data_IF_745453975496
#
_entry.id   IF_745453975496
#
_cell.length_a   1.000
_cell.length_b   1.000
_cell.length_c   1.000
_cell.angle_alpha   90.00
_cell.angle_beta   90.00
_cell.angle_gamma   90.00
#
_symmetry.space_group_name_H-M   'P 1'
#
loop_
_entity.id
_entity.type
_entity.pdbx_description
1 polymer ?
#
# COMPACT_ATOMS: atom_id res chain seq x y z
N UNK A 1 -32.12 -2.93 14.91
CA UNK A 1 -32.74 -3.58 13.27
C UNK A 1 -32.43 -2.44 12.45
N UNK A 2 -31.47 -2.79 11.91
CA UNK A 2 -31.31 -1.66 10.30
C UNK A 2 -32.31 -0.70 9.53
N UNK A 3 -33.02 0.50 9.69
CA UNK A 3 -34.01 1.18 8.75
C UNK A 3 -33.64 0.76 7.66
N UNK A 4 -34.92 -0.34 6.80
CA UNK A 4 -34.76 -0.66 5.25
C UNK A 4 -34.90 0.57 4.56
N UNK A 5 -35.24 2.32 4.31
CA UNK A 5 -35.40 3.17 3.91
C UNK A 5 -34.06 3.77 3.98
N UNK A 6 -32.60 3.23 4.71
CA UNK A 6 -31.65 3.83 5.00
C UNK A 6 -30.80 3.69 3.72
N UNK A 7 -30.58 4.98 2.74
CA UNK A 7 -29.91 4.83 1.29
C UNK A 7 -28.61 3.80 1.67
N UNK A 8 -28.14 2.90 0.74
CA UNK A 8 -27.23 1.88 0.77
C UNK A 8 -25.96 2.53 0.51
N UNK A 9 -24.94 2.62 1.48
CA UNK A 9 -23.45 2.59 1.04
C UNK A 9 -23.34 2.59 -0.78
N UNK A 10 -22.90 3.94 -0.79
CA UNK A 10 -22.81 3.96 -2.75
C UNK A 10 -21.49 3.14 -2.95
N UNK A 11 -22.29 2.39 -3.90
CA UNK A 11 -20.70 1.34 -4.48
C UNK A 11 -19.61 2.32 -5.52
N UNK A 12 -18.15 1.62 -5.31
CA UNK A 12 -16.80 1.99 -6.13
C UNK A 12 -17.50 1.94 -7.56
N UNK A 13 -17.16 2.79 -8.43
CA UNK A 13 -17.13 3.01 -10.15
C UNK A 13 -15.55 2.29 -10.46
N UNK A 14 -16.02 2.37 -11.58
CA UNK A 14 -14.68 2.65 -12.44
C UNK A 14 -14.02 3.46 -12.91
N UNK A 15 -14.62 4.40 -12.85
CA UNK A 15 -13.91 6.12 -12.98
C UNK A 15 -13.04 6.17 -12.20
N UNK A 16 -13.41 5.66 -10.71
CA UNK A 16 -12.00 5.89 -9.93
C UNK A 16 -10.60 4.86 -10.49
N UNK A 17 -10.83 4.08 -11.16
CA UNK A 17 -9.22 3.30 -11.44
C UNK A 17 -8.67 3.88 -12.35
N UNK A 18 -9.09 4.79 -12.95
CA UNK A 18 -8.51 6.02 -13.93
C UNK A 18 -7.77 7.22 -13.47
N UNK A 19 -7.80 7.19 -12.09
CA UNK A 19 -7.23 8.00 -11.46
C UNK A 19 -6.11 7.63 -11.54
N UNK A 20 -4.52 8.31 -11.39
CA UNK A 20 -3.26 7.72 -11.68
C UNK A 20 -2.91 7.15 -10.18
N UNK A 21 -2.11 6.10 -9.98
CA UNK A 21 -2.43 5.83 -8.63
C UNK A 21 -3.57 5.06 -7.96
N UNK A 22 -4.46 4.96 -8.57
CA UNK A 22 -5.49 4.05 -8.11
C UNK A 22 -4.96 2.45 -8.11
N UNK A 23 -5.39 2.26 -9.87
CA UNK A 23 -4.73 1.15 -10.21
C UNK A 23 -3.56 0.64 -10.48
N UNK A 24 -3.04 -0.83 -10.56
CA UNK A 24 -1.88 -1.46 -10.90
C UNK A 24 -1.71 -1.68 -12.24
N UNK A 25 -0.84 -1.25 -13.09
CA UNK A 25 -0.77 -1.33 -14.46
C UNK A 25 -0.35 -3.09 -14.53
N UNK A 26 -1.46 -3.84 -14.98
CA UNK A 26 -1.25 -5.48 -15.12
C UNK A 26 -0.86 -5.45 -16.41
N UNK A 27 -0.47 -4.42 -17.11
CA UNK A 27 0.31 -5.14 -18.35
C UNK A 27 1.56 -4.87 -18.24
N UNK A 28 2.39 -4.17 -17.02
CA UNK A 28 4.22 -4.43 -16.34
C UNK A 28 4.08 -6.00 -15.91
N UNK A 29 5.13 -6.66 -16.61
CA UNK A 29 5.07 -8.11 -16.03
C UNK A 29 6.22 -8.52 -15.48
N UNK A 30 7.16 -7.47 -14.86
CA UNK A 30 8.00 -7.24 -13.80
C UNK A 30 7.59 -6.52 -12.72
N UNK A 31 7.49 -7.74 -11.66
CA UNK A 31 6.92 -7.82 -10.11
C UNK A 31 7.98 -6.12 -9.71
N UNK A 32 9.07 -5.66 -9.90
CA UNK A 32 9.55 -4.26 -9.04
C UNK A 32 9.23 -3.02 -9.85
N UNK A 33 9.05 -3.55 -11.46
CA UNK A 33 9.07 -2.15 -12.42
C UNK A 33 7.08 -1.88 -12.19
N UNK A 34 6.51 -3.07 -12.17
CA UNK A 34 5.03 -2.65 -12.17
C UNK A 34 4.56 -2.00 -10.47
N UNK A 35 5.64 -2.29 -9.11
CA UNK A 35 5.10 -1.39 -8.40
C UNK A 35 6.36 -0.39 -8.81
N UNK A 36 6.87 -0.25 -9.53
CA UNK A 36 7.70 1.34 -9.28
C UNK A 36 6.68 2.32 -10.14
N UNK A 37 6.05 2.02 -11.26
CA UNK A 37 4.92 2.42 -12.25
C UNK A 37 3.84 2.97 -11.48
N UNK A 38 3.75 2.23 -9.89
CA UNK A 38 2.49 2.49 -9.06
C UNK A 38 2.65 3.75 -8.28
N UNK A 39 4.32 3.85 -7.76
CA UNK A 39 4.69 4.52 -7.09
C UNK A 39 4.80 5.81 -8.20
N UNK A 40 5.18 5.94 -9.57
CA UNK A 40 5.40 6.68 -10.29
C UNK A 40 3.99 7.79 -10.77
N UNK A 41 3.02 6.46 -10.32
CA UNK A 41 2.11 7.66 -10.32
C UNK A 41 1.31 8.41 -9.86
N UNK A 42 1.83 8.72 -8.51
CA UNK A 42 2.05 9.42 -7.69
C UNK A 42 2.48 10.83 -7.78
N UNK A 43 3.71 10.56 -8.65
CA UNK A 43 4.63 11.35 -8.78
C UNK A 43 3.67 12.44 -10.14
N UNK A 44 2.94 11.78 -10.79
CA UNK A 44 1.67 12.44 -11.65
C UNK A 44 1.62 13.95 -12.02
N UNK A 45 1.75 14.79 -12.38
CA UNK A 45 1.65 16.13 -12.51
C UNK A 45 0.25 16.49 -12.82
N UNK A 46 -0.68 15.19 -13.30
CA UNK A 46 -2.32 15.35 -13.16
C UNK A 46 -2.82 15.08 -11.84
N UNK A 47 -1.81 14.73 -10.25
CA UNK A 47 -2.85 14.11 -9.42
C UNK A 47 -1.88 15.43 -8.24
N UNK A 48 -0.98 16.37 -8.77
CA UNK A 48 -0.45 17.24 -8.39
C UNK A 48 -1.51 17.87 -7.44
N UNK A 49 -2.64 18.17 -7.29
CA UNK A 49 -3.37 19.00 -6.94
C UNK A 49 -4.00 18.24 -5.55
N UNK A 50 -3.90 16.82 -5.41
CA UNK A 50 -4.21 16.11 -4.17
C UNK A 50 -3.39 16.13 -3.26
N UNK A 51 -4.23 16.27 -1.71
CA UNK A 51 -3.56 16.40 -0.59
C UNK A 51 -4.65 15.38 0.13
N UNK A 52 -3.97 13.98 -0.65
CA UNK A 52 -3.92 12.68 0.49
C UNK A 52 -2.98 12.10 1.55
N UNK A 53 -3.87 11.53 2.65
CA UNK A 53 -2.50 11.21 3.24
C UNK A 53 -1.27 10.82 3.69
N UNK A 54 -1.29 9.98 2.86
CA UNK A 54 -0.04 9.15 1.59
C UNK A 54 0.60 9.65 0.34
N UNK A 55 0.13 10.58 0.54
CA UNK A 55 0.57 11.58 -0.80
C UNK A 55 2.00 11.80 -0.78
N UNK A 56 2.35 12.41 0.18
CA UNK A 56 4.07 12.66 0.19
C UNK A 56 5.10 11.73 0.49
N UNK A 57 4.04 10.64 1.44
CA UNK A 57 5.24 9.65 1.42
C UNK A 57 5.10 8.65 0.20
N UNK A 58 4.15 8.63 -0.94
CA UNK A 58 3.97 8.10 -2.18
C UNK A 58 5.16 8.83 -3.11
N UNK A 59 5.01 10.07 -3.02
CA UNK A 59 5.72 11.02 -4.37
C UNK A 59 7.10 11.10 -3.64
N UNK A 60 7.59 11.42 -2.55
CA UNK A 60 8.93 11.78 -2.21
C UNK A 60 9.67 11.05 -1.29
N UNK A 61 9.06 10.14 -0.51
CA UNK A 61 9.90 9.29 0.30
C UNK A 61 10.11 7.72 0.33
N UNK A 62 9.82 7.09 -0.68
CA UNK A 62 9.57 6.09 -0.92
C UNK A 62 10.13 5.22 -2.45
N UNK A 63 10.97 4.27 -2.13
CA UNK A 63 11.81 3.15 -3.38
C UNK A 63 11.42 2.11 -3.50
N UNK A 64 11.10 1.09 -4.02
CA UNK A 64 11.38 0.04 -4.25
C UNK A 64 12.83 -0.31 -4.34
N UNK A 65 13.31 -1.36 -3.79
CA UNK A 65 14.74 -1.92 -4.06
C UNK A 65 14.22 -3.34 -4.69
N UNK A 66 13.71 -3.95 -4.38
CA UNK A 66 13.14 -5.36 -5.54
C UNK A 66 11.95 -5.87 -4.94
N UNK A 67 11.70 -6.42 -6.24
CA UNK A 67 10.20 -7.40 -5.92
C UNK A 67 10.64 -8.85 -7.03
N UNK A 68 10.07 -9.98 -6.16
CA UNK A 68 9.70 -11.76 -6.62
C UNK A 68 8.52 -12.00 -6.63
N UNK A 69 7.88 -12.43 -7.82
CA UNK A 69 6.67 -13.44 -7.83
C UNK A 69 7.06 -14.42 -8.25
N UNK A 70 6.51 -15.74 -7.31
CA UNK A 70 6.96 -17.43 -8.00
C UNK A 70 5.92 -17.91 -7.76
N UNK A 71 5.94 -19.18 -7.81
CA UNK A 71 4.43 -19.41 -7.60
C UNK A 71 4.25 -19.95 -5.93
N UNK A 72 5.21 -19.98 -5.30
CA UNK A 72 4.98 -20.12 -4.18
C UNK A 72 5.29 -18.88 -2.94
N UNK A 73 5.84 -17.85 -3.39
CA UNK A 73 6.41 -16.49 -2.67
C UNK A 73 6.18 -15.64 -3.87
N UNK A 74 5.63 -14.35 -2.83
CA UNK A 74 5.50 -13.09 -3.75
C UNK A 74 6.02 -12.23 -2.62
N UNK A 75 7.19 -11.24 -2.95
CA UNK A 75 7.50 -10.06 -1.61
C UNK A 75 8.15 -9.09 -2.51
N UNK A 76 7.99 -8.24 -1.73
CA UNK A 76 8.71 -6.70 -1.85
C UNK A 76 9.26 -5.94 -1.22
N UNK A 77 10.85 -5.23 -1.38
CA UNK A 77 11.42 -4.67 -0.38
C UNK A 77 11.54 -3.05 -0.56
N UNK A 78 11.13 -2.66 0.57
CA UNK A 78 11.36 -0.72 0.14
C UNK A 78 12.49 -0.50 0.95
N UNK A 79 12.55 0.90 0.71
CA UNK A 79 13.43 1.65 1.65
C UNK A 79 13.15 3.14 1.34
N UNK A 80 13.19 3.47 2.77
CA UNK A 80 12.85 5.51 2.89
C UNK A 80 14.08 5.67 4.29
N UNK A 81 13.93 6.93 3.82
CA UNK A 81 14.35 7.75 5.87
C UNK A 81 13.40 8.21 6.22
N UNK A 82 13.38 7.77 7.77
CA UNK A 82 12.52 8.51 8.94
C UNK A 82 12.49 10.04 8.42
N UNK A 83 12.39 10.67 7.65
CA UNK A 83 12.03 11.93 7.77
C UNK A 83 10.91 12.72 8.56
N UNK A 84 11.76 14.57 8.88
CA UNK A 84 10.96 15.24 9.72
C UNK A 84 9.40 14.71 9.82
N UNK A 85 8.27 15.04 8.51
CA UNK A 85 7.02 14.78 8.08
C UNK A 85 6.59 14.02 8.84
N UNK A 86 6.99 12.44 8.99
CA UNK A 86 6.57 11.41 9.40
C UNK A 86 6.47 11.96 11.37
N UNK A 87 7.31 12.18 12.03
CA UNK A 87 7.69 11.87 13.02
C UNK A 87 6.47 12.66 14.11
N UNK A 88 6.55 12.25 14.81
CA UNK A 88 5.79 13.26 16.21
C UNK A 88 6.42 13.99 17.41
N UNK A 89 5.86 14.91 18.00
CA UNK A 89 6.38 15.54 18.92
C UNK A 89 8.15 15.39 19.32
N UNK A 90 8.27 13.86 20.39
CA UNK A 90 9.44 13.30 20.54
C UNK A 90 10.46 12.95 19.65
N UNK A 91 10.34 13.44 17.99
CA UNK A 91 11.46 12.84 17.47
C UNK A 91 11.27 11.64 16.89
N UNK A 92 10.39 10.48 17.36
CA UNK A 92 10.45 9.13 16.69
C UNK A 92 8.86 9.54 15.59
N UNK A 93 9.13 8.19 15.00
CA UNK A 93 8.03 8.10 13.87
C UNK A 93 6.94 7.71 14.45
N UNK A 94 5.68 9.06 14.17
CA UNK A 94 4.57 8.67 14.91
C UNK A 94 3.58 7.22 14.25
N UNK A 95 3.07 6.73 15.08
CA UNK A 95 2.58 5.60 15.27
C UNK A 95 1.43 5.37 13.95
N UNK A 96 0.69 6.07 13.58
CA UNK A 96 0.01 6.29 12.74
C UNK A 96 0.54 6.34 11.33
N UNK A 97 1.74 7.10 11.13
CA UNK A 97 2.59 7.30 10.46
C UNK A 97 3.33 5.64 9.73
N UNK A 98 4.01 5.07 10.69
CA UNK A 98 4.10 3.81 10.85
C UNK A 98 3.29 2.91 10.17
N UNK A 99 1.66 3.00 10.71
CA UNK A 99 0.73 2.13 10.30
C UNK A 99 0.53 2.32 8.45
N UNK A 100 0.31 3.91 7.84
CA UNK A 100 0.45 4.18 6.81
C UNK A 100 1.09 3.61 5.93
N UNK A 101 2.94 3.41 6.58
CA UNK A 101 3.79 2.80 5.43
C UNK A 101 3.85 1.61 5.24
N UNK A 102 3.03 0.87 6.58
CA UNK A 102 3.19 -0.98 6.10
C UNK A 102 1.78 -0.63 5.52
N UNK A 103 0.98 0.09 5.83
CA UNK A 103 -0.59 -0.52 4.71
C UNK A 103 -0.21 -0.13 3.08
N UNK A 104 0.59 1.12 2.83
CA UNK A 104 1.05 1.69 1.52
C UNK A 104 2.15 -0.02 0.69
N UNK A 105 3.06 -0.16 1.90
CA UNK A 105 3.97 -1.48 1.19
C UNK A 105 3.38 -2.48 1.03
N UNK A 106 2.22 -3.12 1.90
CA UNK A 106 2.18 -4.39 1.55
C UNK A 106 1.24 -4.45 0.44
N UNK A 107 0.45 -3.39 0.80
CA UNK A 107 -0.77 -3.19 -0.57
C UNK A 107 0.08 -3.58 -2.04
N UNK A 108 1.33 -2.46 -2.16
CA UNK A 108 2.39 -3.21 -2.92
C UNK A 108 2.56 -3.79 -3.22
N UNK A 109 3.14 -4.49 -2.34
CA UNK A 109 3.71 -6.13 -2.20
C UNK A 109 3.08 -7.04 -2.81
N UNK A 110 1.02 -6.63 -3.29
CA UNK A 110 0.56 -7.62 -3.57
C UNK A 110 0.23 -7.20 -5.26
N UNK A 111 0.91 -6.06 -5.92
CA UNK A 111 0.68 -5.70 -7.75
C UNK A 111 1.07 -6.90 -8.07
N UNK A 112 2.06 -8.07 -7.96
CA UNK A 112 2.51 -8.26 -8.74
C UNK A 112 1.30 -10.00 -9.07
N UNK A 113 0.35 -10.03 -7.90
CA UNK A 113 -0.27 -11.04 -8.58
C UNK A 113 -1.71 -10.65 -8.95
N UNK A 114 -2.19 -9.08 -8.90
CA UNK A 114 -2.93 -8.70 -9.83
C UNK A 114 -2.96 -9.00 -11.14
N UNK A 115 -4.68 -8.91 -11.78
CA UNK A 115 -4.70 -9.28 -12.96
C UNK A 115 -6.00 -8.40 -13.35
N UNK A 116 -6.58 -8.51 -14.38
CA UNK A 116 -7.87 -7.50 -14.92
C UNK A 116 -8.74 -8.49 -13.74
N UNK A 117 -9.58 -7.87 -12.96
CA UNK A 117 -10.80 -7.96 -12.75
C UNK A 117 -10.44 -8.89 -11.42
N UNK A 118 -9.12 -9.05 -11.15
CA UNK A 118 -8.76 -9.61 -9.92
C UNK A 118 -7.66 -8.57 -9.28
N UNK A 119 -7.67 -8.21 -7.99
CA UNK A 119 -7.25 -7.40 -7.04
C UNK A 119 -6.07 -6.09 -7.99
N UNK A 120 -6.32 -5.60 -9.24
CA UNK A 120 -5.91 -4.59 -10.15
C UNK A 120 -6.25 -3.00 -9.17
N UNK A 121 -6.93 -2.96 -8.14
CA UNK A 121 -6.93 -2.08 -6.87
C UNK A 121 -6.29 -2.31 -6.05
N UNK A 122 -5.49 -3.00 -5.84
CA UNK A 122 -4.93 -4.03 -4.31
C UNK A 122 -6.31 -4.17 -2.94
N UNK A 123 -7.33 -3.53 -3.32
CA UNK A 123 -8.18 -3.68 -2.65
C UNK A 123 -8.32 -3.23 -0.91
N UNK A 124 -8.93 -2.83 -0.31
CA UNK A 124 -9.31 -2.18 1.11
C UNK A 124 -8.75 -3.01 2.18
N UNK A 125 -8.21 -1.91 3.47
CA UNK A 125 -7.46 -2.70 4.78
C UNK A 125 -9.18 -2.75 5.46
N UNK A 126 -9.18 -4.45 5.75
CA UNK A 126 -10.03 -4.98 6.85
C UNK A 126 -9.37 -5.18 8.69
N UNK A 127 -8.28 -5.22 8.37
CA UNK A 127 -7.48 -5.40 9.88
C UNK A 127 -5.73 -5.15 9.32
N UNK A 128 -5.45 -4.24 10.15
CA UNK A 128 -3.63 -3.99 9.98
C UNK A 128 -3.34 -3.86 11.34
N UNK A 129 -2.71 -5.34 12.01
CA UNK A 129 -2.43 -5.54 13.16
C UNK A 129 -0.65 -4.66 13.39
N UNK A 130 -0.32 -4.40 13.82
CA UNK A 130 1.34 -3.42 14.50
C UNK A 130 1.94 -4.20 15.30
N UNK A 131 2.64 -4.33 15.86
CA UNK A 131 3.54 -4.73 17.29
C UNK A 131 4.55 -3.79 16.47
N UNK A 132 4.81 -2.69 17.65
CA UNK A 132 5.98 -2.04 17.70
C UNK A 132 6.87 -2.69 18.73
N UNK A 133 7.99 -2.62 18.20
CA UNK A 133 9.16 -3.37 18.70
C UNK A 133 10.27 -2.58 19.30
N UNK A 134 10.31 -1.22 18.86
CA UNK A 134 12.00 -0.64 19.01
C UNK A 134 11.34 1.27 17.79
N UNK A 135 11.63 2.47 18.86
CA UNK A 135 11.24 3.29 18.32
C UNK A 135 11.87 4.00 17.20
N UNK A 136 11.48 4.21 15.67
CA UNK A 136 12.05 4.48 14.78
C UNK A 136 12.41 6.18 14.98
N UNK A 137 13.73 6.48 15.35
CA UNK A 137 14.30 7.74 14.98
C UNK A 137 13.95 8.24 14.02
N UNK A 138 14.18 9.59 14.33
CA UNK A 138 14.27 10.67 12.48
C UNK A 138 15.80 10.13 12.16
N UNK A 139 15.43 10.68 11.00
CA UNK A 139 16.93 10.61 10.26
C UNK A 139 17.32 8.84 9.79
N UNK A 140 16.58 8.01 10.39
CA UNK A 140 17.13 6.44 9.92
C UNK A 140 16.92 6.07 9.12
N UNK A 141 17.72 5.06 8.45
CA UNK A 141 17.54 4.18 7.07
C UNK A 141 16.74 2.70 7.38
N UNK A 142 15.26 3.38 7.00
CA UNK A 142 14.67 2.24 6.88
C UNK A 142 14.44 1.06 5.74
N UNK A 143 14.63 -0.04 6.07
CA UNK A 143 14.13 -1.36 5.32
C UNK A 143 12.57 -1.77 5.64
N UNK A 144 11.58 -1.91 4.40
CA UNK A 144 10.37 -2.67 4.61
C UNK A 144 10.27 -3.57 3.79
N UNK A 145 10.33 -4.92 4.43
CA UNK A 145 10.12 -6.29 3.61
C UNK A 145 8.54 -6.50 3.94
N UNK A 146 8.06 -6.77 3.00
CA UNK A 146 6.59 -7.77 2.70
C UNK A 146 6.47 -8.72 1.84
N UNK A 147 5.84 -9.53 2.29
CA UNK A 147 5.59 -11.11 1.84
C UNK A 147 4.14 -11.36 2.15
N UNK A 148 3.72 -11.57 0.92
CA UNK A 148 1.89 -12.22 0.71
C UNK A 148 1.87 -13.20 0.98
N UNK A 149 1.43 -13.71 2.23
CA UNK A 149 1.35 -14.99 2.91
C UNK A 149 -0.01 -15.78 2.00
N UNK A 150 -1.23 -15.36 1.55
CA UNK A 150 -2.27 -15.94 0.86
C UNK A 150 -2.95 -14.74 -0.07
N UNK A 151 -3.53 -15.20 -1.03
CA UNK A 151 -4.08 -14.26 -1.91
C UNK A 151 -5.34 -14.97 -2.49
N UNK A 152 -6.54 -14.32 -2.49
CA UNK A 152 -7.89 -15.37 -2.45
C UNK A 152 -8.86 -14.48 -3.14
N UNK A 153 -9.45 -14.48 -4.06
CA UNK A 153 -10.97 -14.10 -4.54
C UNK A 153 -11.35 -12.89 -4.03
N UNK A 154 -11.57 -13.10 -2.62
CA UNK A 154 -12.27 -11.80 -2.26
C UNK A 154 -11.13 -11.41 -0.72
N UNK A 155 -10.40 -12.21 0.33
CA UNK A 155 -9.25 -11.99 0.82
C UNK A 155 -7.75 -11.93 0.79
N UNK A 156 -6.58 -11.11 1.36
CA UNK A 156 -5.25 -10.99 0.85
C UNK A 156 -4.83 -11.41 2.71
N UNK A 157 -3.94 -11.75 3.02
CA UNK A 157 -3.17 -11.77 4.03
C UNK A 157 -1.55 -11.38 3.84
N UNK A 158 -1.32 -10.48 4.20
CA UNK A 158 0.16 -9.72 3.74
C UNK A 158 1.45 -9.45 5.46
N UNK A 159 2.53 -10.24 5.04
CA UNK A 159 3.19 -9.83 6.47
C UNK A 159 4.36 -8.83 5.80
N UNK A 160 4.70 -7.59 6.82
CA UNK A 160 5.09 -6.56 6.75
C UNK A 160 6.32 -6.53 7.90
N UNK A 161 7.69 -6.12 7.62
CA UNK A 161 8.82 -6.46 8.36
C UNK A 161 9.26 -4.58 8.73
N UNK A 162 9.07 -3.92 9.01
CA UNK A 162 10.34 -2.71 9.32
C UNK A 162 11.37 -2.90 10.01
N UNK A 163 12.61 -2.50 9.42
CA UNK A 163 13.97 -3.17 9.77
C UNK A 163 14.88 -1.56 9.75
N UNK A 164 15.64 -1.20 10.84
CA UNK A 164 16.70 -0.28 10.84
C UNK A 164 17.70 -1.00 9.59
N UNK A 165 18.37 -0.37 8.11
CA UNK A 165 19.00 -0.69 7.08
C UNK A 165 20.62 -1.08 7.56
N UNK A 166 20.73 0.13 8.61
CA UNK A 166 22.32 0.03 9.44
C UNK A 166 22.53 -1.22 9.99
N UNK A 167 21.54 -1.82 10.72
CA UNK A 167 21.66 -3.08 11.59
C UNK A 167 21.28 -4.17 11.84
N UNK A 168 19.88 -4.28 10.79
CA UNK A 168 19.32 -5.34 10.97
C UNK A 168 18.09 -5.36 11.81
N UNK A 169 18.04 -4.32 13.01
CA UNK A 169 17.58 -4.43 13.95
C UNK A 169 15.80 -4.70 13.17
N UNK A 170 14.77 -5.35 14.07
CA UNK A 170 13.57 -5.30 13.95
C UNK A 170 13.17 -4.43 14.37
N UNK A 171 12.19 -3.41 13.60
CA UNK A 171 11.53 -2.09 14.58
C UNK A 171 10.39 -2.45 15.32
N UNK A 172 9.59 -2.75 13.65
CA UNK A 172 8.08 -3.41 13.82
C UNK A 172 7.86 -4.39 12.70
N UNK A 173 6.46 -5.08 13.35
CA UNK A 173 6.11 -6.62 12.34
C UNK A 173 4.71 -5.74 12.33
N UNK A 174 3.85 -6.10 10.94
CA UNK A 174 2.77 -5.96 10.82
C UNK A 174 1.86 -7.15 9.73
N UNK A 175 0.37 -7.13 10.28
CA UNK A 175 -0.19 -8.41 9.42
C UNK A 175 -1.56 -7.20 8.69
N UNK A 176 -1.52 -7.57 7.59
CA UNK A 176 -2.60 -7.18 6.94
C UNK A 176 -3.59 -7.75 5.89
N UNK A 177 -4.79 -7.66 7.06
CA UNK A 177 -5.53 -8.21 5.61
C UNK A 177 -6.44 -7.28 4.95
N UNK A 178 -6.45 -7.17 3.57
CA UNK A 178 -7.26 -6.84 2.73
C UNK A 178 -8.61 -7.40 2.59
N UNK A 179 -9.75 -6.74 1.79
CA UNK A 179 -10.51 -6.90 1.03
C UNK A 179 -10.21 -6.63 -0.38
N UNK A 180 -10.72 -7.40 -1.32
CA UNK A 180 -11.02 -6.86 -2.81
C UNK A 180 -12.41 -6.42 -3.03
N UNK A 181 -12.05 -5.36 -4.00
CA UNK A 181 -13.83 -4.77 -4.18
C UNK A 181 -13.96 -4.73 -5.35
N UNK A 182 -15.22 -5.05 -5.54
CA UNK A 182 -16.19 -5.17 -7.23
C UNK A 182 -16.30 -3.69 -7.50
N UNK A 183 -16.04 -3.05 -8.58
CA UNK A 183 -16.76 -1.72 -9.10
C UNK A 183 -17.27 -2.24 -10.17
N UNK A 184 -18.69 -1.40 -9.83
CA UNK A 184 -19.42 -1.32 -10.47
C UNK A 184 -18.77 -0.24 -12.34
N UNK A 185 -19.31 -0.60 -13.36
CA UNK A 185 -19.08 0.38 -14.30
C UNK A 185 -20.25 1.45 -14.37
N UNK A 186 -19.28 2.65 -14.89
CA UNK A 186 -19.97 4.01 -14.69
C UNK A 186 -21.14 3.74 -15.71
N UNK A 187 -22.14 4.44 -15.23
CA UNK A 187 -23.70 4.37 -16.28
C UNK A 187 -23.08 5.61 -16.89
N UNK A 188 -22.82 5.20 -18.62
CA UNK A 188 -22.77 6.14 -19.82
C UNK A 188 -23.87 7.06 -19.20
N UNK A 189 -23.58 8.71 -19.27
CA UNK A 189 -24.59 10.05 -19.24
C UNK A 189 -24.90 9.69 -20.62
N UNK A 190 -26.30 9.66 -20.83
CA UNK A 190 -26.97 9.54 -22.10
C UNK A 190 -26.96 11.46 -22.00
#
# INVERSE_FOLDING_TARGET
MEDPKAPKAQRYTTELLKTPGMAFDITIPDPKERIEAYIDAYRNAATAHMQTFDQAFMRDHIKIVSASSTLGKTTAVFEMKAAPLFTNRMGNMHGGAVAMIHDMCTTMAAAPLARRDFWWFGGVSRTLLITYLRPVRQNMDLLIECEVLQQGARLSTIRGEMRDKRTGQLLSVAEHNKASINFIEAKSKL
#
